data_IF_402316115636
#
_entry.id   IF_402316115636
#
_cell.length_a   1.000
_cell.length_b   1.000
_cell.length_c   1.000
_cell.angle_alpha   90.00
_cell.angle_beta   90.00
_cell.angle_gamma   90.00
#
_symmetry.space_group_name_H-M   'P 1'
#
loop_
_entity.id
_entity.type
_entity.pdbx_description
1 polymer ?
#
# COMPACT_ATOMS: atom_id res chain seq x y z
N UNK A 1 -16.50 -54.67 55.11
CA UNK A 1 -16.59 -54.34 53.99
C UNK A 1 -17.91 -53.63 53.45
N UNK A 2 -17.44 -53.42 52.48
CA UNK A 2 -18.29 -52.76 51.31
C UNK A 2 -19.07 -51.57 52.35
N UNK A 3 -19.15 -50.33 52.62
CA UNK A 3 -19.95 -49.37 52.90
C UNK A 3 -20.57 -48.40 51.01
N UNK A 4 -21.81 -48.37 51.47
CA UNK A 4 -22.22 -47.09 50.56
C UNK A 4 -23.76 -47.07 51.13
N UNK A 5 -24.07 -45.68 51.72
CA UNK A 5 -25.33 -45.22 52.11
C UNK A 5 -25.41 -44.15 51.45
N UNK A 6 -26.49 -43.30 50.45
CA UNK A 6 -27.33 -42.75 51.34
C UNK A 6 -28.17 -42.73 50.14
N UNK A 7 -29.64 -42.53 49.76
CA UNK A 7 -31.06 -41.38 50.62
C UNK A 7 -30.91 -40.39 50.29
N UNK A 8 -32.03 -39.20 49.59
CA UNK A 8 -33.85 -39.85 49.41
C UNK A 8 -33.31 -38.20 48.27
N UNK A 9 -34.64 -38.53 47.59
CA UNK A 9 -36.31 -37.98 47.38
C UNK A 9 -36.32 -36.69 48.34
N UNK A 10 -36.73 -35.42 47.18
CA UNK A 10 -37.92 -35.72 46.29
C UNK A 10 -38.11 -33.85 46.03
N UNK A 11 -39.09 -33.63 45.79
CA UNK A 11 -40.64 -33.20 45.17
C UNK A 11 -40.20 -31.94 45.10
N UNK A 12 -41.04 -31.10 43.61
CA UNK A 12 -42.43 -30.02 44.15
C UNK A 12 -41.73 -28.50 44.08
N UNK A 13 -41.65 -27.71 42.98
CA UNK A 13 -42.87 -27.15 42.23
C UNK A 13 -43.64 -25.60 42.81
N UNK A 14 -43.95 -24.49 41.96
CA UNK A 14 -44.83 -24.02 42.05
C UNK A 14 -43.70 -22.60 41.84
N UNK A 15 -44.40 -21.65 40.45
CA UNK A 15 -44.78 -20.51 40.53
C UNK A 15 -44.67 -19.14 41.61
N UNK A 16 -44.56 -17.95 41.11
CA UNK A 16 -44.40 -16.85 41.71
C UNK A 16 -43.71 -15.26 40.95
N UNK A 17 -44.77 -14.79 39.99
CA UNK A 17 -44.34 -13.22 39.78
C UNK A 17 -44.54 -12.11 40.86
N UNK A 18 -43.84 -11.42 40.94
CA UNK A 18 -43.93 -10.43 42.46
C UNK A 18 -42.71 -9.57 42.21
N UNK A 19 -43.16 -7.97 41.89
CA UNK A 19 -42.32 -6.92 41.67
C UNK A 19 -42.35 -6.50 43.24
N UNK A 20 -40.76 -6.05 43.62
CA UNK A 20 -40.58 -5.55 44.80
C UNK A 20 -38.71 -4.58 44.22
N UNK A 21 -38.98 -3.50 44.25
CA UNK A 21 -37.94 -2.44 44.38
C UNK A 21 -36.95 -2.85 45.13
N UNK A 22 -35.35 -2.93 44.24
CA UNK A 22 -34.73 -2.43 45.40
C UNK A 22 -33.39 -2.41 44.46
N UNK A 23 -32.68 -0.77 44.96
CA UNK A 23 -31.69 -0.25 43.94
C UNK A 23 -30.31 -1.31 43.60
N UNK A 24 -30.20 -1.20 42.06
CA UNK A 24 -28.99 -1.12 41.34
C UNK A 24 -28.33 -0.43 40.99
N UNK A 25 -26.68 -0.49 41.54
CA UNK A 25 -25.79 -0.02 40.89
C UNK A 25 -25.82 0.97 39.50
N UNK A 26 -25.71 2.23 39.42
CA UNK A 26 -25.17 2.79 38.29
C UNK A 26 -24.18 1.86 37.20
N UNK A 27 -24.87 1.24 36.50
CA UNK A 27 -23.88 1.16 35.40
C UNK A 27 -23.16 2.35 34.62
N UNK A 28 -22.24 1.97 35.00
CA UNK A 28 -20.80 3.08 34.26
C UNK A 28 -21.15 2.88 32.67
N UNK A 29 -22.07 4.29 32.12
CA UNK A 29 -22.28 4.35 30.62
C UNK A 29 -20.10 4.66 30.42
N UNK A 30 -19.49 3.69 30.28
CA UNK A 30 -18.59 3.72 29.13
C UNK A 30 -18.62 4.34 28.25
N UNK A 31 -19.07 5.91 28.08
CA UNK A 31 -18.70 6.46 26.74
C UNK A 31 -17.49 6.02 25.60
N UNK A 32 -18.23 4.64 25.04
CA UNK A 32 -17.19 4.14 23.60
C UNK A 32 -17.68 5.45 22.95
N UNK A 33 -16.51 6.66 23.03
CA UNK A 33 -15.87 7.24 22.13
C UNK A 33 -15.90 6.72 20.96
N UNK A 34 -16.54 6.15 19.66
CA UNK A 34 -16.72 5.87 18.57
C UNK A 34 -15.79 6.88 17.96
N UNK A 35 -14.59 7.12 18.08
CA UNK A 35 -13.48 7.35 17.02
C UNK A 35 -13.78 6.33 15.48
N UNK A 36 -14.18 7.29 15.08
CA UNK A 36 -14.70 6.92 13.55
C UNK A 36 -13.89 5.70 13.13
N UNK A 37 -14.32 4.34 13.51
CA UNK A 37 -13.49 3.30 12.60
C UNK A 37 -13.73 2.95 11.09
N UNK A 38 -12.34 3.85 10.55
CA UNK A 38 -12.48 4.13 8.97
C UNK A 38 -12.28 2.77 8.59
N UNK A 39 -13.33 2.52 7.64
CA UNK A 39 -14.08 0.95 6.97
C UNK A 39 -12.47 0.14 6.66
N UNK A 40 -12.29 -0.92 7.29
CA UNK A 40 -11.10 -1.85 7.08
C UNK A 40 -10.66 -1.79 5.68
N UNK A 41 -9.30 -1.18 5.56
CA UNK A 41 -9.15 -1.01 3.86
C UNK A 41 -9.00 -2.41 3.66
N UNK A 42 -9.30 -2.52 1.84
CA UNK A 42 -9.26 -3.72 1.63
C UNK A 42 -7.74 -4.09 1.23
N UNK A 43 -7.54 -5.61 1.66
CA UNK A 43 -6.11 -5.89 1.46
C UNK A 43 -5.69 -6.12 -0.34
N UNK A 44 -3.96 -5.35 0.12
CA UNK A 44 -3.58 -5.45 -1.05
C UNK A 44 -3.18 -6.54 -2.33
N UNK A 45 -3.92 -6.49 -3.72
CA UNK A 45 -4.12 -7.71 -4.64
C UNK A 45 -2.31 -7.84 -4.66
N UNK A 46 -2.11 -9.47 -4.48
CA UNK A 46 -0.48 -9.88 -4.83
C UNK A 46 -0.68 -10.88 -6.44
N UNK A 47 -1.86 -10.76 -6.72
CA UNK A 47 -1.91 -12.24 -8.02
C UNK A 47 -1.86 -11.12 -9.12
N UNK A 48 -1.38 -12.16 -10.22
CA UNK A 48 -1.32 -12.38 -11.72
C UNK A 48 -2.68 -12.44 -11.84
N UNK A 49 -3.73 -11.69 -12.98
CA UNK A 49 -2.98 -10.47 -13.46
C UNK A 49 -3.67 -9.31 -12.32
N UNK A 50 -2.60 -8.19 -12.52
CA UNK A 50 -2.52 -7.43 -11.46
C UNK A 50 -3.69 -6.80 -11.51
N UNK A 51 -4.44 -6.26 -10.51
CA UNK A 51 -5.79 -5.93 -10.39
C UNK A 51 -6.09 -4.84 -9.43
N UNK A 52 -6.92 -3.96 -8.78
CA UNK A 52 -6.95 -3.31 -7.39
C UNK A 52 -6.32 -1.57 -8.09
N UNK A 53 -5.97 -1.10 -6.81
CA UNK A 53 -5.91 0.52 -6.94
C UNK A 53 -4.28 0.66 -7.72
N UNK A 54 -3.34 -0.91 -7.85
CA UNK A 54 -2.22 -0.22 -8.34
C UNK A 54 -1.44 -1.01 -9.81
N UNK A 55 -3.38 -1.52 -10.32
CA UNK A 55 -3.32 -1.69 -11.76
C UNK A 55 -3.90 -0.33 -12.31
N UNK A 56 -2.80 0.14 -13.14
CA UNK A 56 -2.73 1.66 -13.91
C UNK A 56 -3.90 1.07 -15.37
N UNK A 57 -2.99 2.31 -16.74
CA UNK A 57 -3.18 1.66 -17.83
C UNK A 57 -2.06 0.70 -18.26
N UNK A 58 -2.54 -0.68 -19.11
CA UNK A 58 -1.74 -1.50 -19.46
C UNK A 58 -1.64 -1.51 -21.25
N UNK A 59 -2.43 -0.08 -21.92
CA UNK A 59 -2.21 -0.63 -23.33
C UNK A 59 -0.62 0.43 -23.61
N UNK A 60 0.04 0.12 -23.51
CA UNK A 60 1.46 0.40 -23.76
C UNK A 60 2.87 -1.21 -24.39
N UNK A 61 3.48 -0.62 -25.33
CA UNK A 61 4.70 -1.42 -25.56
C UNK A 61 5.59 -1.28 -24.41
N UNK A 62 6.03 -0.24 -23.49
CA UNK A 62 7.04 0.22 -22.06
C UNK A 62 6.13 -0.07 -21.17
N UNK A 63 6.50 -0.10 -20.24
CA UNK A 63 5.53 0.18 -18.60
C UNK A 63 6.98 -0.79 -17.70
N UNK A 64 6.15 -0.73 -16.37
CA UNK A 64 6.88 -1.38 -15.27
C UNK A 64 5.78 -2.18 -14.58
N UNK A 65 6.49 -3.41 -14.02
CA UNK A 65 5.49 -4.31 -13.72
C UNK A 65 6.15 -5.14 -12.35
N UNK A 66 5.59 -5.97 -11.37
CA UNK A 66 6.03 -6.45 -10.22
C UNK A 66 5.72 -6.15 -8.39
N UNK A 67 6.03 -6.43 -7.46
CA UNK A 67 5.48 -6.41 -6.39
C UNK A 67 6.47 -5.28 -5.57
N UNK A 68 5.45 -5.15 -4.39
CA UNK A 68 6.03 -3.70 -3.12
C UNK A 68 5.82 -4.86 -1.98
N UNK A 69 6.50 -5.30 -1.84
CA UNK A 69 7.09 -6.16 -0.43
C UNK A 69 7.21 -4.94 0.69
N UNK A 70 6.16 -5.35 1.36
CA UNK A 70 5.89 -4.98 3.18
C UNK A 70 7.34 -5.79 4.24
N UNK A 71 8.44 -4.93 4.27
CA UNK A 71 9.65 -5.76 4.67
C UNK A 71 9.69 -4.65 6.10
N UNK A 72 9.10 -3.57 6.75
CA UNK A 72 9.13 -2.95 7.67
C UNK A 72 8.75 -3.64 9.40
N UNK A 73 7.98 -4.50 9.46
CA UNK A 73 7.56 -5.41 10.03
C UNK A 73 6.33 -5.01 11.08
N UNK A 74 5.61 -3.93 10.46
CA UNK A 74 4.71 -3.67 10.51
C UNK A 74 3.32 -3.52 9.89
N UNK A 75 2.08 -3.04 9.46
CA UNK A 75 1.17 -3.32 8.52
C UNK A 75 1.38 -1.70 7.95
N UNK A 76 1.20 -1.61 6.56
CA UNK A 76 1.23 -0.51 6.13
C UNK A 76 0.09 -0.07 4.99
N UNK A 77 0.11 0.96 4.62
CA UNK A 77 -1.27 1.18 3.76
C UNK A 77 -0.30 1.99 2.38
N UNK A 78 -0.79 1.17 1.27
CA UNK A 78 -0.04 1.47 -0.44
C UNK A 78 -1.78 2.61 -0.81
N UNK A 79 -1.17 3.41 -1.52
CA UNK A 79 -1.87 4.27 -2.28
C UNK A 79 -1.86 4.31 -3.10
N UNK A 80 -2.76 4.93 -4.49
CA UNK A 80 -2.58 4.86 -5.81
C UNK A 80 -2.15 6.40 -6.02
N UNK A 81 -1.50 6.54 -7.26
CA UNK A 81 -1.53 7.72 -7.39
C UNK A 81 -2.59 8.24 -8.84
N UNK A 82 -3.83 7.65 -8.74
CA UNK A 82 -4.72 8.16 -8.90
C UNK A 82 -5.83 8.54 -8.32
N UNK A 83 -6.00 9.90 -8.18
CA UNK A 83 -7.34 10.81 -7.86
C UNK A 83 -8.44 9.79 -7.59
N UNK A 84 -8.58 8.94 -8.20
CA UNK A 84 -10.29 8.49 -8.11
C UNK A 84 -9.89 7.20 -7.37
N UNK A 85 -9.09 6.51 -7.14
CA UNK A 85 -8.32 5.55 -5.88
C UNK A 85 -8.07 6.32 -4.77
N UNK A 86 -8.96 7.00 -3.78
CA UNK A 86 -8.59 7.87 -3.15
C UNK A 86 -8.24 6.70 -1.41
N UNK A 87 -8.79 5.81 -1.37
CA UNK A 87 -8.22 4.94 -0.24
C UNK A 87 -7.45 4.06 -0.50
N UNK A 88 -6.79 3.59 0.16
CA UNK A 88 -5.47 2.99 0.32
C UNK A 88 -5.52 1.44 0.40
N UNK A 89 -5.34 0.59 0.03
CA UNK A 89 -4.88 -0.89 0.50
C UNK A 89 -3.83 -1.06 1.27
N UNK A 90 -4.27 -1.98 2.19
CA UNK A 90 -4.03 -2.74 3.76
C UNK A 90 -2.75 -3.75 2.49
N UNK A 91 -1.56 -3.61 3.52
CA UNK A 91 -0.39 -4.88 3.11
C UNK A 91 0.20 -5.33 4.68
N UNK A 92 0.13 -6.28 4.90
CA UNK A 92 0.39 -6.34 5.98
C UNK A 92 2.40 -6.97 6.11
N UNK A 93 2.88 -7.41 7.41
CA UNK A 93 4.49 -7.65 7.19
C UNK A 93 4.63 -8.55 6.57
N UNK A 94 5.65 -9.00 5.66
CA UNK A 94 6.19 -9.47 5.08
C UNK A 94 5.27 -10.11 3.58
N UNK A 95 4.04 -9.53 3.44
CA UNK A 95 3.10 -9.67 2.10
C UNK A 95 3.64 -8.62 0.66
N UNK A 96 3.42 -9.06 0.21
CA UNK A 96 3.45 -8.28 -1.18
C UNK A 96 2.17 -8.04 -1.99
N UNK A 97 2.07 -6.59 -3.15
CA UNK A 97 1.18 -6.16 -3.62
C UNK A 97 1.59 -6.34 -5.06
N UNK A 98 0.71 -6.60 -6.07
CA UNK A 98 1.47 -6.60 -7.53
C UNK A 98 0.83 -5.00 -8.16
N UNK A 99 1.59 -4.43 -8.99
CA UNK A 99 1.46 -3.34 -9.70
C UNK A 99 1.86 -3.30 -11.11
N UNK A 100 1.15 -2.89 -12.03
CA UNK A 100 1.46 -2.96 -13.62
C UNK A 100 1.03 -1.62 -13.92
N UNK A 101 1.83 -1.27 -14.84
CA UNK A 101 1.45 0.29 -15.64
C UNK A 101 2.44 0.51 -16.69
N UNK A 102 1.39 0.82 -17.68
CA UNK A 102 2.31 1.37 -18.76
C UNK A 102 3.13 2.93 -18.44
N UNK A 103 4.20 2.88 -19.30
CA UNK A 103 5.26 3.96 -19.49
C UNK A 103 4.64 5.27 -20.34
N UNK A 104 3.86 6.22 -20.06
CA UNK A 104 3.48 7.34 -20.50
C UNK A 104 5.20 8.06 -21.03
N UNK A 105 5.21 8.71 -22.19
CA UNK A 105 6.15 9.22 -22.86
C UNK A 105 6.62 10.13 -22.28
N UNK A 106 5.15 10.59 -22.64
CA UNK A 106 4.77 12.53 -22.25
C UNK A 106 4.40 12.79 -20.95
N UNK A 107 4.84 13.98 -20.20
CA UNK A 107 4.41 14.56 -19.08
C UNK A 107 3.16 14.94 -19.00
N UNK A 108 1.78 14.39 -18.46
CA UNK A 108 0.52 14.66 -18.15
C UNK A 108 0.66 16.51 -18.47
N UNK A 109 -0.72 16.62 -19.54
CA UNK A 109 -0.63 18.42 -20.01
C UNK A 109 -1.54 18.97 -18.80
N UNK A 110 -1.61 20.02 -18.66
CA UNK A 110 -3.30 20.85 -18.71
C UNK A 110 -4.16 19.89 -17.35
N UNK A 111 -5.14 19.81 -18.08
CA UNK A 111 -6.03 19.26 -16.75
C UNK A 111 -6.11 17.63 -16.63
N UNK A 112 -4.93 17.36 -17.23
CA UNK A 112 -4.85 15.56 -17.22
C UNK A 112 -4.05 15.44 -15.81
N UNK A 113 -3.37 16.30 -15.08
CA UNK A 113 -2.90 16.78 -13.72
C UNK A 113 -3.99 16.32 -12.74
N UNK A 114 -5.11 16.87 -13.16
CA UNK A 114 -6.27 16.45 -11.62
C UNK A 114 -6.52 15.34 -12.25
N UNK A 115 -6.67 14.34 -12.81
CA UNK A 115 -6.35 12.73 -12.07
C UNK A 115 -5.42 12.33 -11.49
N UNK A 116 -4.33 12.26 -11.04
CA UNK A 116 -3.32 12.16 -9.94
C UNK A 116 -3.82 12.73 -8.57
N UNK A 117 -3.24 12.10 -7.97
CA UNK A 117 -3.14 12.52 -6.44
C UNK A 117 -2.10 14.13 -6.47
N UNK A 118 -2.80 14.11 -5.08
CA UNK A 118 -1.84 15.70 -4.33
C UNK A 118 -0.66 15.50 -4.19
N UNK A 119 -0.27 13.95 -3.51
CA UNK A 119 1.06 13.70 -2.89
C UNK A 119 1.96 13.11 -4.44
N UNK A 120 1.49 12.71 -5.57
CA UNK A 120 2.48 12.75 -6.60
C UNK A 120 3.20 13.60 -6.89
N UNK A 121 4.66 13.53 -6.81
CA UNK A 121 5.52 14.55 -6.87
C UNK A 121 5.36 14.84 -8.38
N UNK A 122 5.23 15.92 -8.84
CA UNK A 122 5.55 17.02 -9.93
C UNK A 122 6.83 17.60 -10.01
N UNK A 123 7.72 16.30 -11.03
CA UNK A 123 9.23 16.89 -11.41
C UNK A 123 9.06 17.59 -12.68
N UNK A 124 9.57 18.50 -12.78
CA UNK A 124 9.76 19.35 -13.79
C UNK A 124 9.95 19.08 -15.01
N UNK A 125 10.07 19.97 -16.14
CA UNK A 125 9.79 19.39 -17.77
C UNK A 125 11.26 18.75 -18.11
N UNK A 126 12.21 18.81 -17.03
CA UNK A 126 13.39 18.25 -17.89
C UNK A 126 13.64 16.61 -17.36
N UNK A 127 12.51 16.72 -16.58
CA UNK A 127 12.91 15.21 -16.45
C UNK A 127 10.86 14.72 -16.65
N UNK A 128 10.18 14.44 -17.63
CA UNK A 128 9.16 15.36 -18.19
C UNK A 128 8.70 13.52 -16.86
N UNK A 129 7.48 14.18 -16.04
CA UNK A 129 6.93 12.97 -14.87
C UNK A 129 5.69 12.00 -15.92
N UNK A 130 6.88 10.95 -16.21
CA UNK A 130 6.34 9.36 -17.22
C UNK A 130 6.40 8.76 -16.12
N UNK A 131 7.16 8.90 -14.78
CA UNK A 131 7.37 7.71 -13.76
C UNK A 131 5.52 6.99 -13.26
N UNK A 132 5.49 5.92 -12.92
CA UNK A 132 4.58 5.99 -11.85
C UNK A 132 4.56 5.64 -11.00
N UNK A 133 4.15 6.24 -10.23
CA UNK A 133 4.23 6.18 -8.67
C UNK A 133 3.64 5.39 -7.82
N UNK A 134 3.48 4.92 -6.72
CA UNK A 134 3.30 4.47 -5.48
C UNK A 134 3.68 5.16 -4.30
N UNK A 135 2.43 5.42 -3.18
CA UNK A 135 2.91 6.04 -2.18
C UNK A 135 2.71 4.78 -0.64
N UNK A 136 3.12 4.52 -0.07
CA UNK A 136 3.52 3.64 1.07
C UNK A 136 3.44 4.59 2.61
N UNK A 137 2.64 4.08 3.39
CA UNK A 137 2.71 4.96 4.77
C UNK A 137 2.71 3.66 5.67
N UNK A 138 2.99 3.94 7.00
CA UNK A 138 2.99 3.61 8.09
C UNK A 138 1.49 3.65 8.58
N UNK A 139 0.57 4.34 8.78
CA UNK A 139 -0.43 4.79 8.98
C UNK A 139 -1.80 5.20 7.39
N UNK A 140 -2.95 4.60 7.12
CA UNK A 140 -4.47 4.79 6.54
C UNK A 140 -4.62 6.31 6.65
N UNK A 141 -3.80 7.14 7.81
CA UNK A 141 -3.68 8.80 8.22
C UNK A 141 -3.19 9.56 6.56
N UNK A 142 -4.23 10.21 5.90
CA UNK A 142 -3.58 11.05 4.84
C UNK A 142 -2.44 11.70 5.47
N UNK A 143 -2.16 12.53 6.28
CA UNK A 143 -1.28 13.33 7.20
C UNK A 143 0.12 12.61 7.62
N UNK A 144 -0.06 11.13 7.62
CA UNK A 144 0.92 10.47 7.75
C UNK A 144 2.01 10.05 6.58
N UNK A 145 3.15 10.42 6.64
CA UNK A 145 4.49 10.50 6.40
C UNK A 145 4.56 8.97 5.81
N UNK A 146 4.95 9.26 4.60
CA UNK A 146 5.47 7.62 3.61
C UNK A 146 6.45 7.74 2.81
N UNK A 147 6.85 6.85 1.62
CA UNK A 147 7.62 6.58 0.81
C UNK A 147 7.33 7.06 -0.50
N UNK A 148 7.09 7.77 -1.32
CA UNK A 148 6.47 8.06 -2.05
C UNK A 148 7.46 7.58 -3.63
N UNK A 149 7.72 6.14 -4.49
CA UNK A 149 8.04 5.67 -5.09
C UNK A 149 8.31 5.49 -6.50
N UNK A 150 8.81 6.27 -7.49
CA UNK A 150 8.71 6.41 -8.75
C UNK A 150 9.39 5.07 -9.43
N UNK A 151 8.97 4.58 -10.55
CA UNK A 151 9.19 3.67 -11.18
C UNK A 151 9.01 4.45 -12.88
N UNK A 152 10.24 4.53 -13.61
CA UNK A 152 10.26 5.01 -14.96
C UNK A 152 11.10 4.09 -15.65
N UNK A 153 10.59 3.27 -16.51
CA UNK A 153 11.43 2.94 -17.99
C UNK A 153 10.89 3.48 -18.92
N UNK A 154 12.54 3.99 -19.69
CA UNK A 154 12.37 4.62 -20.70
C UNK A 154 12.45 4.23 -21.67
N UNK A 155 11.68 4.71 -23.10
CA UNK A 155 12.27 4.45 -24.34
C UNK A 155 13.79 3.75 -24.86
N UNK A 156 14.71 4.63 -24.44
CA UNK A 156 16.05 4.51 -24.36
C UNK A 156 16.12 4.40 -23.21
N UNK A 157 17.51 3.43 -22.83
CA UNK A 157 18.36 3.35 -21.69
C UNK A 157 17.61 2.54 -20.25
N UNK A 158 18.18 1.99 -19.50
CA UNK A 158 17.49 1.27 -18.64
C UNK A 158 16.40 1.46 -17.66
N UNK A 159 15.87 0.93 -16.90
CA UNK A 159 15.06 1.27 -15.97
C UNK A 159 15.58 2.47 -14.81
N UNK A 160 14.53 3.36 -14.14
CA UNK A 160 15.53 3.82 -12.99
C UNK A 160 14.12 4.18 -11.95
N UNK A 161 14.23 4.14 -10.76
CA UNK A 161 13.35 4.17 -9.43
C UNK A 161 14.12 5.03 -8.74
N UNK A 162 13.07 5.67 -8.33
CA UNK A 162 13.51 7.31 -7.44
C UNK A 162 12.49 7.08 -5.77
N UNK A 163 12.71 7.61 -5.05
CA UNK A 163 12.15 7.98 -3.75
C UNK A 163 11.84 9.26 -2.96
N UNK A 164 11.08 9.84 -2.80
CA UNK A 164 11.04 10.73 -1.88
C UNK A 164 9.78 10.87 -0.22
N UNK A 165 9.81 12.00 0.08
CA UNK A 165 8.91 11.98 1.38
C UNK A 165 8.04 12.24 0.61
N UNK A 166 6.58 11.79 0.62
CA UNK A 166 5.28 12.42 1.07
C UNK A 166 4.24 12.01 2.04
N UNK A 167 3.68 12.92 2.20
CA UNK A 167 1.65 12.31 2.79
C UNK A 167 1.19 11.98 1.49
N UNK A 168 0.01 11.35 1.68
CA UNK A 168 -1.01 11.57 1.23
C UNK A 168 -1.83 12.44 0.50
N UNK A 169 -2.20 13.45 1.54
CA UNK A 169 -2.75 15.01 1.40
C UNK A 169 -1.72 16.01 0.67
N UNK A 170 -0.57 15.56 0.31
CA UNK A 170 0.55 15.91 -0.35
C UNK A 170 1.65 16.98 0.05
N UNK A 171 2.00 16.88 1.61
CA UNK A 171 3.25 17.61 1.98
C UNK A 171 4.42 16.78 1.77
N UNK A 172 5.45 17.75 1.83
CA UNK A 172 6.39 17.34 1.69
C UNK A 172 7.83 17.80 2.45
N UNK A 173 8.83 17.24 2.64
CA UNK A 173 9.58 17.60 3.69
C UNK A 173 10.67 18.98 3.49
N UNK A 174 10.65 20.21 4.04
CA UNK A 174 11.38 21.79 3.87
C UNK A 174 12.97 21.40 3.52
N UNK A 175 13.61 20.41 3.88
CA UNK A 175 15.19 20.32 3.95
C UNK A 175 15.65 19.28 3.40
N UNK A 176 14.89 18.40 3.27
CA UNK A 176 15.01 17.24 2.61
C UNK A 176 14.30 17.22 1.20
N UNK A 177 13.71 18.01 0.62
CA UNK A 177 12.56 17.65 -1.12
C UNK A 177 13.42 16.94 -1.85
N UNK A 178 14.98 16.76 -1.35
CA UNK A 178 15.55 15.89 -2.73
C UNK A 178 15.08 14.35 -2.70
N UNK A 179 14.85 14.45 -3.90
CA UNK A 179 14.23 12.89 -4.18
C UNK A 179 15.67 12.17 -4.58
N UNK A 180 16.13 11.25 -4.12
CA UNK A 180 17.05 10.03 -4.18
C UNK A 180 16.46 9.53 -5.38
N UNK A 181 17.30 8.93 -6.43
CA UNK A 181 17.57 8.25 -7.57
C UNK A 181 18.55 7.23 -7.65
N UNK A 182 18.40 5.78 -8.39
CA UNK A 182 18.71 4.93 -9.09
C UNK A 182 19.44 5.47 -10.17
N UNK A 183 20.73 5.42 -10.18
CA UNK A 183 21.33 5.67 -11.27
C UNK A 183 20.46 5.33 -12.95
N UNK A 184 20.67 3.98 -12.84
CA UNK A 184 20.13 2.96 -14.29
C UNK A 184 20.23 1.44 -13.00
N UNK A 185 19.40 0.69 -13.75
CA UNK A 185 19.04 -0.34 -13.02
C UNK A 185 19.50 -1.73 -14.14
N UNK A 186 20.63 -1.93 -13.82
CA UNK A 186 20.74 -3.21 -14.73
C UNK A 186 19.87 -4.98 -14.39
N UNK A 187 19.55 -5.81 -15.13
CA UNK A 187 19.08 -6.72 -14.83
C UNK A 187 19.90 -7.80 -13.69
N UNK A 188 18.90 -8.72 -12.97
CA UNK A 188 19.38 -9.37 -11.88
C UNK A 188 20.04 -8.31 -10.82
N UNK A 189 20.09 -7.51 -10.60
CA UNK A 189 20.69 -6.46 -9.76
C UNK A 189 19.89 -5.70 -8.68
N UNK A 190 20.58 -5.51 -7.71
CA UNK A 190 19.69 -4.55 -6.34
C UNK A 190 20.61 -3.59 -5.89
N UNK A 191 19.41 -2.78 -5.57
CA UNK A 191 20.06 -1.09 -5.43
C UNK A 191 19.24 -0.49 -4.58
N UNK A 192 19.74 0.50 -3.56
CA UNK A 192 19.35 0.46 -2.31
C UNK A 192 19.09 2.03 -2.44
N UNK A 193 17.91 2.54 -2.49
CA UNK A 193 17.38 3.72 -2.16
C UNK A 193 16.86 4.17 -0.53
N UNK A 194 18.61 4.90 0.03
CA UNK A 194 17.98 4.93 1.22
C UNK A 194 18.31 6.74 1.53
N UNK A 195 17.54 7.45 2.59
CA UNK A 195 17.87 8.51 2.98
C UNK A 195 17.30 9.01 4.42
N UNK A 196 17.29 10.38 5.30
CA UNK A 196 16.77 10.47 6.38
C UNK A 196 15.39 10.58 6.52
N UNK A 197 14.82 11.30 5.17
CA UNK A 197 13.66 11.72 4.66
C UNK A 197 12.94 10.53 3.71
N UNK A 198 13.37 10.06 3.00
CA UNK A 198 13.29 9.02 1.97
C UNK A 198 12.87 7.85 2.01
N UNK A 199 13.05 7.62 3.17
CA UNK A 199 13.26 5.83 3.83
C UNK A 199 14.25 5.14 3.34
N UNK A 200 13.46 3.96 3.73
CA UNK A 200 14.90 2.74 3.24
C UNK A 200 14.39 1.87 2.17
N UNK A 201 14.48 1.60 0.74
CA UNK A 201 13.37 0.86 -0.12
C UNK A 201 14.86 0.06 -0.72
N UNK A 202 14.57 -1.18 -0.73
CA UNK A 202 15.25 -2.21 -1.78
C UNK A 202 14.75 -2.30 -3.19
N UNK A 203 15.75 -1.83 -4.23
CA UNK A 203 14.97 -2.21 -5.67
C UNK A 203 16.07 -3.41 -6.16
N UNK A 204 14.84 -4.01 -6.74
CA UNK A 204 15.67 -5.42 -7.56
C UNK A 204 14.87 -5.33 -8.78
N UNK A 205 15.87 -5.13 -9.79
CA UNK A 205 15.50 -5.23 -11.58
C UNK A 205 15.32 -7.26 -11.82
N UNK A 206 14.51 -7.49 -11.90
CA UNK A 206 14.68 -9.27 -12.57
C UNK A 206 14.61 -8.84 -14.22
N UNK A 207 15.20 -9.96 -14.78
CA UNK A 207 15.18 -10.10 -16.73
C UNK A 207 13.72 -9.74 -16.77
N UNK A 208 14.19 -9.47 -17.95
CA UNK A 208 12.76 -8.84 -19.36
C UNK A 208 12.02 -10.08 -19.75
N UNK A 209 11.30 -10.18 -19.59
CA UNK A 209 10.39 -11.67 -19.98
C UNK A 209 8.82 -11.28 -21.15
N UNK A 210 8.49 -11.24 -21.65
CA UNK A 210 7.72 -11.39 -22.55
C UNK A 210 6.41 -12.24 -21.83
N UNK A 211 6.94 -13.47 -21.88
CA UNK A 211 5.64 -14.05 -20.97
C UNK A 211 5.40 -13.93 -19.63
N UNK A 212 5.94 -13.44 -18.77
CA UNK A 212 5.45 -13.15 -17.20
C UNK A 212 4.68 -11.58 -17.69
N UNK A 213 5.69 -10.82 -18.21
CA UNK A 213 4.48 -9.29 -18.49
C UNK A 213 3.62 -9.65 -19.25
N UNK A 214 3.20 -10.77 -20.08
CA UNK A 214 1.62 -10.89 -20.32
C UNK A 214 1.01 -11.46 -19.35
N UNK A 215 1.12 -12.29 -18.48
CA UNK A 215 0.86 -12.68 -17.38
C UNK A 215 -0.05 -12.23 -16.87
N UNK A 216 1.01 -11.18 -16.54
CA UNK A 216 0.68 -10.70 -15.47
C UNK A 216 0.21 -8.79 -15.70
N UNK A 217 0.23 -8.91 -16.79
CA UNK A 217 -0.73 -7.27 -17.38
C UNK A 217 -1.98 -7.93 -18.43
N UNK A 218 -2.18 -8.69 -18.75
CA UNK A 218 -3.28 -9.76 -19.60
C UNK A 218 -3.25 -9.09 -20.65
N UNK A 219 -2.62 -8.59 -20.97
CA UNK A 219 -1.85 -8.35 -22.90
C UNK A 219 -1.31 -7.95 -23.25
N UNK A 220 -0.94 -8.41 -24.49
CA UNK A 220 -0.15 -8.94 -25.54
C UNK A 220 1.46 -7.67 -25.88
N UNK A 221 0.75 -6.62 -25.51
CA UNK A 221 1.62 -5.04 -25.29
C UNK A 221 2.56 -5.17 -24.80
N UNK A 222 2.42 -6.08 -23.37
CA UNK A 222 3.95 -5.74 -22.69
C UNK A 222 5.06 -6.32 -22.86
N UNK A 223 5.59 -6.40 -24.16
CA UNK A 223 6.56 -7.51 -24.04
C UNK A 223 8.14 -6.36 -23.85
N UNK A 224 7.89 -5.56 -23.83
CA UNK A 224 9.11 -4.63 -23.05
C UNK A 224 9.00 -4.16 -21.71
N UNK A 225 8.48 -4.86 -20.85
CA UNK A 225 7.60 -4.47 -19.60
C UNK A 225 9.26 -4.53 -18.73
N UNK A 226 9.82 -3.54 -17.51
CA UNK A 226 10.90 -3.94 -17.13
C UNK A 226 9.85 -4.33 -15.59
N UNK A 227 10.51 -5.63 -15.06
CA UNK A 227 9.73 -6.09 -13.79
C UNK A 227 11.04 -5.59 -13.10
N UNK A 228 10.45 -4.87 -11.86
CA UNK A 228 10.76 -4.50 -10.54
C UNK A 228 10.10 -4.50 -9.62
N UNK A 229 10.98 -5.37 -8.27
CA UNK A 229 10.40 -5.64 -7.49
C UNK A 229 10.78 -4.49 -6.21
N UNK A 230 10.20 -4.02 -5.20
CA UNK A 230 10.54 -2.66 -4.20
C UNK A 230 10.41 -3.63 -2.62
N UNK A 231 10.93 -3.59 -1.95
CA UNK A 231 10.93 -3.78 -0.41
C UNK A 231 11.19 -2.80 0.25
N UNK A 232 10.09 -2.59 1.00
CA UNK A 232 10.29 -0.73 2.01
C UNK A 232 10.33 -1.84 3.15
N UNK A 233 12.16 -1.56 3.65
CA UNK A 233 12.41 -1.48 5.07
C UNK A 233 12.32 -1.07 6.06
N UNK A 234 11.88 0.55 5.44
CA UNK A 234 11.97 1.26 7.05
C UNK A 234 11.16 2.62 6.44
N UNK A 235 10.76 3.48 7.36
CA UNK A 235 10.19 4.58 6.97
C UNK A 235 10.97 5.96 7.10
N UNK A 236 11.40 7.08 6.61
CA UNK A 236 11.94 8.21 6.73
C UNK A 236 10.86 9.00 7.66
N UNK A 237 11.62 10.33 8.01
CA UNK A 237 10.74 11.54 8.82
C UNK A 237 11.03 13.21 8.27
N UNK A 238 10.12 13.47 8.20
CA UNK A 238 10.42 14.99 8.60
C UNK A 238 9.91 15.39 10.14
#
# INVERSE_FOLDING_TARGET
>A
MRYAAISAVAVLALTGCGSAQTSAPAASLETASQSGAVASADTCPANSPVRGILKSELDGNDGVLGHVYNRTGATVWVWSERKSNASPCRLEPGAGASFASRMDHRPPKGTDWDAFASWRPRVNEAEPNTSYWILVTPSPDAASGGIAIGLKDPDVLQPVVRSTYRTAQGSACQRDDVMIRTDRLDENKEYRLKGSSQGDVLVKRYDDNAAIAKEWTGTDKSSDWARIDLYVDGFGSC
#
